data_IF_366162890320
#
_entry.id   IF_366162890320
#
_cell.length_a   1.000
_cell.length_b   1.000
_cell.length_c   1.000
_cell.angle_alpha   90.00
_cell.angle_beta   90.00
_cell.angle_gamma   90.00
#
_symmetry.space_group_name_H-M   'P 1'
#
loop_
_entity.id
_entity.type
_entity.pdbx_description
1 polymer ?
#
# COMPACT_ATOMS: atom_id res chain seq x y z
N UNK A 1 6.31 1.24 -13.24
CA UNK A 1 6.91 2.15 -12.49
C UNK A 1 6.37 1.16 -10.77
N UNK A 2 6.89 1.09 -9.57
CA UNK A 2 7.22 0.42 -8.30
C UNK A 2 7.46 1.56 -7.39
N UNK A 3 6.32 2.01 -6.27
CA UNK A 3 6.45 2.98 -6.06
C UNK A 3 6.62 1.72 -4.31
N UNK A 4 7.21 2.60 -3.47
CA UNK A 4 8.29 1.33 -2.09
C UNK A 4 7.78 2.39 -0.77
N UNK A 5 7.16 1.96 -0.32
CA UNK A 5 7.10 2.95 0.99
C UNK A 5 7.20 2.31 2.49
N UNK A 6 8.62 2.33 3.21
CA UNK A 6 8.71 1.92 4.20
C UNK A 6 8.59 2.68 5.44
N UNK A 7 7.78 2.31 6.61
CA UNK A 7 8.21 3.45 7.32
C UNK A 7 7.22 2.93 8.55
N UNK A 8 7.06 3.92 9.86
CA UNK A 8 7.06 3.90 11.14
C UNK A 8 5.35 4.56 10.96
N UNK A 9 4.34 3.95 12.60
CA UNK A 9 3.13 4.86 12.39
C UNK A 9 3.33 4.68 13.50
N UNK A 10 2.13 6.62 13.52
CA UNK A 10 2.32 7.20 15.13
C UNK A 10 1.20 7.11 15.78
N UNK A 11 0.23 5.84 15.27
CA UNK A 11 -1.10 5.05 15.61
C UNK A 11 -1.21 3.85 15.42
N UNK A 12 -0.10 3.25 15.70
CA UNK A 12 -0.45 1.15 15.54
C UNK A 12 -1.72 0.81 15.39
N UNK A 13 -3.21 1.32 16.59
CA UNK A 13 -3.79 1.02 17.04
C UNK A 13 -4.74 1.34 15.88
N UNK A 14 -4.57 2.22 14.99
CA UNK A 14 -5.77 1.85 14.08
C UNK A 14 -5.30 1.48 13.01
N UNK A 15 -4.20 0.82 12.48
CA UNK A 15 -3.63 0.07 10.97
C UNK A 15 -4.00 -0.89 11.14
N UNK A 16 -3.87 -1.42 12.68
CA UNK A 16 -3.81 -2.75 13.19
C UNK A 16 -5.21 -3.34 12.67
N UNK A 17 -6.62 -2.46 12.26
CA UNK A 17 -8.01 -3.03 12.02
C UNK A 17 -8.14 -3.30 10.90
N UNK A 18 -8.44 -4.45 10.42
CA UNK A 18 -8.46 -5.26 9.22
C UNK A 18 -9.30 -4.46 8.15
N UNK A 19 -10.40 -3.49 8.53
CA UNK A 19 -11.34 -2.65 8.13
C UNK A 19 -10.74 -1.37 7.42
N UNK A 20 -9.91 -1.42 8.47
CA UNK A 20 -9.47 0.29 7.82
C UNK A 20 -8.30 0.06 6.31
N UNK A 21 -7.46 -1.38 6.46
CA UNK A 21 -6.84 -1.39 5.79
C UNK A 21 -7.62 -1.63 4.34
N UNK A 22 -8.32 -2.79 4.71
CA UNK A 22 -9.65 -3.00 3.58
C UNK A 22 -10.32 -1.65 2.61
N UNK A 23 -10.67 -0.59 3.45
CA UNK A 23 -11.26 0.68 3.54
C UNK A 23 -9.94 1.16 2.33
N UNK A 24 -8.73 1.20 3.13
CA UNK A 24 -7.73 1.95 2.28
C UNK A 24 -7.35 1.26 0.67
N UNK A 25 -7.50 0.01 0.60
CA UNK A 25 -7.39 -1.06 -0.31
C UNK A 25 -8.18 -0.42 -1.43
N UNK A 26 -9.69 -0.55 -0.86
CA UNK A 26 -10.97 -0.50 -1.57
C UNK A 26 -11.13 1.15 -2.21
N UNK A 27 -10.82 2.15 -1.89
CA UNK A 27 -11.09 3.37 -2.08
C UNK A 27 -9.68 3.65 -2.65
N UNK A 28 -8.33 3.53 -2.20
CA UNK A 28 -7.27 4.00 -2.98
C UNK A 28 -7.19 4.34 -4.41
N UNK A 29 -7.20 3.17 -4.65
CA UNK A 29 -6.76 3.40 -6.60
C UNK A 29 -7.57 4.28 -6.91
N UNK A 30 -8.76 5.01 -7.01
CA UNK A 30 -9.34 5.65 -8.16
C UNK A 30 -8.66 7.38 -6.90
N UNK A 31 -8.54 7.38 -6.29
CA UNK A 31 -7.14 8.62 -5.98
C UNK A 31 -6.29 8.55 -6.68
N UNK A 32 -5.84 7.39 -7.57
CA UNK A 32 -4.39 7.65 -8.09
C UNK A 32 -4.84 7.11 -9.92
N UNK A 33 -5.80 7.30 -9.87
CA UNK A 33 -6.60 6.66 -11.52
C UNK A 33 -6.53 5.76 -11.68
N UNK A 34 -6.76 4.47 -11.13
CA UNK A 34 -6.35 3.35 -11.73
C UNK A 34 -7.52 2.47 -11.09
N UNK A 35 -7.77 1.04 -11.90
CA UNK A 35 -9.63 0.25 -11.84
C UNK A 35 -9.00 -0.84 -11.62
N UNK A 36 -9.66 -0.88 -10.29
CA UNK A 36 -9.70 -2.36 -9.19
C UNK A 36 -9.81 -3.71 -10.63
N UNK A 37 -9.58 -3.95 -10.66
CA UNK A 37 -9.87 -5.58 -10.93
C UNK A 37 -10.52 -6.62 -10.59
N UNK A 38 -10.34 -6.21 -8.70
CA UNK A 38 -10.83 -7.39 -7.80
C UNK A 38 -11.24 -6.84 -6.59
N UNK A 39 -12.09 -7.40 -5.94
CA UNK A 39 -12.19 -7.08 -4.14
C UNK A 39 -10.91 -7.08 -3.32
N UNK A 40 -10.64 -6.26 -2.64
CA UNK A 40 -9.45 -6.08 -1.70
C UNK A 40 -9.29 -8.00 -0.84
N UNK A 41 -8.32 -8.08 -0.12
CA UNK A 41 -8.19 -9.04 0.16
C UNK A 41 -7.25 -8.63 1.72
N UNK A 42 -7.71 -9.04 2.56
CA UNK A 42 -7.25 -8.58 3.93
C UNK A 42 -6.79 -9.93 5.05
N UNK A 43 -5.84 -10.05 5.26
CA UNK A 43 -6.19 -11.21 6.64
C UNK A 43 -5.17 -11.13 7.84
N UNK A 44 -5.37 -11.52 8.67
CA UNK A 44 -5.00 -10.96 9.95
C UNK A 44 -4.07 -12.53 10.51
N UNK A 45 -3.35 -12.76 10.99
CA UNK A 45 -2.43 -13.68 11.29
C UNK A 45 -1.82 -12.99 12.44
N UNK A 46 -1.08 -14.59 12.63
CA UNK A 46 0.13 -14.81 14.06
C UNK A 46 0.61 -15.57 14.22
N UNK A 47 1.59 -15.80 13.80
CA UNK A 47 3.16 -16.56 13.56
C UNK A 47 4.12 -16.53 14.38
N UNK A 48 5.68 -15.57 14.18
CA UNK A 48 6.37 -15.05 14.78
C UNK A 48 6.04 -14.20 15.44
N UNK A 49 4.94 -13.13 14.95
CA UNK A 49 4.74 -11.86 15.41
C UNK A 49 3.05 -11.46 14.85
N UNK A 50 2.43 -10.80 15.27
CA UNK A 50 0.83 -10.64 14.89
C UNK A 50 1.19 -9.27 13.35
N UNK A 51 0.58 -9.83 12.36
CA UNK A 51 0.40 -9.26 11.16
C UNK A 51 -1.00 -8.96 10.57
N UNK A 52 -0.62 -8.13 10.02
CA UNK A 52 -1.95 -7.88 8.85
C UNK A 52 -1.37 -7.30 7.74
N UNK A 53 -1.82 -8.86 6.75
CA UNK A 53 -1.44 -8.30 4.93
C UNK A 53 -2.93 -8.03 4.44
N UNK A 54 -2.62 -7.20 3.27
CA UNK A 54 -3.83 -7.38 2.11
C UNK A 54 -3.17 -6.49 0.73
N UNK A 55 -4.20 -7.18 -0.31
CA UNK A 55 -3.74 -6.51 -1.58
C UNK A 55 -4.70 -6.04 -2.57
N UNK A 56 -4.82 -5.40 -3.62
CA UNK A 56 -5.74 -5.25 -4.18
C UNK A 56 -5.35 -5.66 -5.54
N UNK A 57 -5.83 -6.09 -6.29
CA UNK A 57 -5.50 -6.19 -7.96
C UNK A 57 -6.48 -5.27 -8.83
N UNK A 58 -5.35 -4.21 -9.69
CA UNK A 58 -5.51 -3.33 -10.49
C UNK A 58 -5.50 -3.69 -11.87
N UNK A 59 -5.92 -3.29 -12.92
CA UNK A 59 -5.48 -3.48 -14.14
C UNK A 59 -3.98 -3.44 -14.82
N UNK A 60 -3.74 -4.03 -14.83
CA UNK A 60 -2.32 -4.49 -14.90
C UNK A 60 -0.93 -4.29 -13.81
N UNK A 61 -1.69 -4.04 -12.62
CA UNK A 61 -1.42 -3.72 -11.17
C UNK A 61 -1.78 -3.97 -9.99
N UNK A 62 -0.94 -3.45 -8.86
CA UNK A 62 -1.45 -4.04 -7.83
C UNK A 62 -0.82 -2.57 -6.68
N UNK A 63 -1.77 -3.18 -5.61
CA UNK A 63 -0.98 -2.27 -4.33
C UNK A 63 -1.28 -3.48 -2.87
N UNK A 64 -0.08 -3.57 -2.43
CA UNK A 64 -0.08 -4.20 -1.16
C UNK A 64 0.27 -3.47 -0.02
N UNK A 65 -0.51 -4.27 1.06
CA UNK A 65 0.27 -3.26 2.46
C UNK A 65 0.59 -4.24 3.41
N UNK A 66 1.62 -4.57 4.32
CA UNK A 66 2.27 -5.58 5.35
C UNK A 66 1.83 -4.05 6.80
N UNK A 67 0.81 -4.74 7.91
CA UNK A 67 1.48 -4.03 8.97
C UNK A 67 2.03 -5.06 9.64
N UNK A 68 3.03 -4.36 10.77
CA UNK A 68 3.53 -5.05 11.80
C UNK A 68 2.89 -4.10 12.99
N UNK A 69 1.85 -4.69 13.57
CA UNK A 69 1.68 -3.57 14.83
C UNK A 69 1.96 -3.54 15.88
N UNK A 70 3.01 -4.56 16.34
CA UNK A 70 3.94 -4.98 17.82
C UNK A 70 5.77 -3.69 17.22
N UNK A 71 5.54 -3.37 16.39
CA UNK A 71 6.33 -2.78 15.64
C UNK A 71 6.37 -1.58 15.12
N UNK A 72 4.90 -0.79 15.00
CA UNK A 72 4.32 -0.05 14.35
C UNK A 72 4.58 0.65 13.12
N UNK A 73 4.84 -0.79 12.21
CA UNK A 73 5.64 -0.68 11.19
C UNK A 73 4.92 -1.35 9.87
N UNK A 74 4.95 -0.57 8.92
CA UNK A 74 4.74 -0.73 7.86
C UNK A 74 5.06 -0.67 6.57
N UNK A 75 5.00 -1.53 5.16
CA UNK A 75 5.52 -1.66 3.70
C UNK A 75 4.05 -1.22 3.15
N UNK A 76 4.23 -0.11 2.22
CA UNK A 76 3.44 -0.33 1.27
C UNK A 76 4.20 -0.27 -0.29
N UNK A 77 3.25 -1.27 -1.37
CA UNK A 77 3.67 -1.58 -2.44
C UNK A 77 2.75 -0.86 -3.34
N UNK A 78 3.15 -0.44 -4.37
CA UNK A 78 2.28 0.24 -5.39
C UNK A 78 2.91 0.09 -6.87
N UNK A 79 2.55 -1.36 -7.15
CA UNK A 79 3.21 -1.85 -8.62
C UNK A 79 2.37 -1.05 -10.08
N UNK A 80 2.59 -0.08 -11.04
CA UNK A 80 1.59 0.17 -12.07
C UNK A 80 1.95 -0.22 -13.07
N UNK A 81 1.46 -0.60 -14.56
CA UNK A 81 1.87 -0.73 -15.55
C UNK A 81 2.36 0.47 -16.20
N UNK A 82 1.94 2.00 -15.92
CA UNK A 82 2.36 2.83 -16.32
C UNK A 82 2.83 4.38 -15.42
N UNK A 83 3.27 5.32 -15.52
CA UNK A 83 3.91 6.02 -14.56
C UNK A 83 2.56 7.03 -14.13
N UNK A 84 2.93 7.22 -12.68
CA UNK A 84 1.79 7.90 -12.27
C UNK A 84 2.62 8.55 -11.14
N UNK A 85 2.12 10.05 -10.67
CA UNK A 85 2.38 10.82 -9.85
C UNK A 85 2.84 10.19 -8.19
N UNK A 86 3.66 9.65 -8.40
CA UNK A 86 4.30 8.68 -7.15
C UNK A 86 4.62 9.95 -6.11
N UNK A 87 5.16 10.55 -6.44
CA UNK A 87 5.99 11.73 -5.33
C UNK A 87 4.28 12.45 -4.56
N UNK A 88 3.48 12.92 -5.16
CA UNK A 88 2.33 13.07 -4.63
C UNK A 88 1.38 11.86 -3.93
N UNK A 89 1.68 10.59 -3.93
CA UNK A 89 1.17 9.33 -4.03
C UNK A 89 1.83 9.32 -2.52
N UNK A 90 3.23 9.23 -2.40
CA UNK A 90 4.20 9.04 -1.30
C UNK A 90 3.37 9.96 -0.50
N UNK A 91 3.12 10.63 -0.74
CA UNK A 91 3.13 12.42 0.31
C UNK A 91 1.20 12.10 0.94
N UNK A 92 0.59 11.59 -0.03
CA UNK A 92 -1.01 10.83 0.35
C UNK A 92 -0.71 10.22 1.45
N UNK A 93 0.15 9.13 1.23
CA UNK A 93 0.02 8.20 2.33
C UNK A 93 0.65 7.96 3.87
N UNK A 94 1.82 8.98 3.46
CA UNK A 94 2.47 9.50 4.44
C UNK A 94 1.38 9.99 5.96
N UNK A 95 0.35 11.29 5.42
CA UNK A 95 -0.66 11.58 5.71
C UNK A 95 -1.87 10.61 6.23
N UNK A 96 -2.00 9.32 5.51
CA UNK A 96 -3.38 8.79 5.55
C UNK A 96 -2.42 7.71 6.59
N UNK A 97 -1.56 7.79 6.35
CA UNK A 97 -1.33 6.42 7.79
C UNK A 97 -0.13 6.70 8.95
N UNK A 98 0.10 8.43 8.82
CA UNK A 98 1.10 9.00 10.07
C UNK A 98 1.66 8.53 10.08
N UNK A 99 2.84 8.66 9.00
CA UNK A 99 4.05 8.00 8.70
C UNK A 99 5.30 8.72 9.25
N UNK A 100 6.02 8.05 10.18
CA UNK A 100 7.17 8.96 10.48
C UNK A 100 8.90 7.69 9.97
N UNK A 101 9.65 8.74 10.06
CA UNK A 101 11.02 8.03 9.43
C UNK A 101 11.01 7.25 8.47
N UNK A 102 10.06 7.42 7.33
CA UNK A 102 9.79 6.95 6.09
C UNK A 102 11.20 6.86 4.93
N UNK A 103 10.99 5.13 4.49
CA UNK A 103 11.96 4.77 3.27
C UNK A 103 11.02 5.57 2.11
N UNK A 104 11.32 6.02 1.03
CA UNK A 104 10.72 5.98 -0.37
C UNK A 104 11.12 5.66 -1.20
N UNK A 105 11.12 4.26 -2.02
CA UNK A 105 11.62 4.61 -3.43
C UNK A 105 11.01 4.34 -4.19
N UNK A 106 11.13 5.04 -5.63
CA UNK A 106 10.88 4.79 -6.61
C UNK A 106 11.33 4.17 -7.89
N UNK A 107 10.83 2.66 -8.25
CA UNK A 107 12.04 2.42 -9.38
C UNK A 107 11.07 2.17 -10.59
N UNK A 108 11.81 2.41 -11.78
CA UNK A 108 10.90 2.35 -12.85
C UNK A 108 11.44 1.15 -13.42
N UNK A 109 10.23 0.37 -14.37
CA UNK A 109 10.39 -0.90 -14.29
C UNK A 109 9.57 -1.37 -15.61
N UNK A 110 10.59 -1.40 -16.62
CA UNK A 110 10.26 -1.44 -17.95
C UNK A 110 9.01 -2.30 -18.66
N UNK A 111 8.20 -2.15 -19.27
CA UNK A 111 7.02 -3.45 -19.33
C UNK A 111 6.92 -3.55 -20.73
N UNK A 112 6.80 -4.64 -21.65
CA UNK A 112 6.23 -4.62 -22.88
C UNK A 112 4.96 -4.00 -22.97
N UNK A 113 5.12 -3.46 -24.34
CA UNK A 113 4.02 -2.68 -24.64
C UNK A 113 2.64 -2.99 -24.95
N UNK A 114 1.81 -3.13 -23.68
CA UNK A 114 0.72 -3.10 -24.03
C UNK A 114 -0.34 -2.48 -23.66
N UNK A 115 -1.32 -2.41 -25.46
CA UNK A 115 -2.10 -1.74 -25.49
C UNK A 115 -2.33 -0.87 -26.25
#
# INVERSE_FOLDING_TARGET
>A
MHLIIDGYVSDPGKIQETNFIYQFLDTYPEQIEMTKVSTPQVSEYSLQEQGVSGFVLLAESHISVHVFPEKSYINIDIFSCAAFDHAQAARQLEQQFGLTNVKVRALDRPLPNIG
#
